data_IF_229125854805
#
_entry.id   IF_229125854805
#
_cell.length_a   1.000
_cell.length_b   1.000
_cell.length_c   1.000
_cell.angle_alpha   90.00
_cell.angle_beta   90.00
_cell.angle_gamma   90.00
#
_symmetry.space_group_name_H-M   'P 1'
#
loop_
_entity.id
_entity.type
_entity.pdbx_description
1 polymer ?
#
# COMPACT_ATOMS: atom_id res chain seq x y z
N UNK A 1 -6.50 -1.91 5.43
CA UNK A 1 -7.31 -2.19 6.20
C UNK A 1 -7.90 -2.97 7.16
N UNK A 2 -9.26 -2.98 7.81
CA UNK A 2 -9.93 -3.33 8.89
C UNK A 2 -9.63 -4.99 8.50
N UNK A 3 -9.34 -5.85 9.78
CA UNK A 3 -8.44 -7.13 9.82
C UNK A 3 -10.46 -8.15 9.67
N UNK A 4 -10.02 -9.32 8.99
CA UNK A 4 -10.52 -9.97 8.50
C UNK A 4 -10.49 -11.51 8.00
N UNK A 5 -10.43 -12.44 8.87
CA UNK A 5 -9.65 -13.63 8.75
C UNK A 5 -10.79 -14.75 8.75
N UNK A 6 -11.50 -14.35 7.36
CA UNK A 6 -12.84 -14.98 6.91
C UNK A 6 -13.79 -14.37 8.27
N UNK A 7 -13.59 -13.95 9.59
CA UNK A 7 -14.63 -13.35 10.44
C UNK A 7 -14.35 -11.86 10.59
N UNK A 8 -15.27 -10.81 10.46
CA UNK A 8 -14.49 -9.71 10.92
C UNK A 8 -14.12 -9.22 12.37
N UNK A 9 -13.04 -8.55 12.72
CA UNK A 9 -12.62 -8.22 13.82
C UNK A 9 -11.56 -7.35 14.08
N UNK A 10 -12.08 -6.20 13.55
CA UNK A 10 -11.96 -4.73 13.55
C UNK A 10 -10.29 -4.47 13.17
N UNK A 11 -9.64 -3.42 14.50
CA UNK A 11 -8.02 -2.78 13.83
C UNK A 11 -7.24 -3.63 15.04
N UNK A 12 -7.42 -4.86 15.96
CA UNK A 12 -6.21 -5.11 15.80
C UNK A 12 -5.16 -5.76 15.03
N UNK A 13 -4.22 -5.54 15.74
CA UNK A 13 -3.07 -5.62 14.57
C UNK A 13 -2.10 -7.16 14.96
N UNK A 14 -2.47 -8.03 15.59
CA UNK A 14 -2.45 -9.28 16.25
C UNK A 14 -3.25 -10.47 15.48
N UNK A 15 -4.37 -9.70 14.37
CA UNK A 15 -5.32 -10.17 13.87
C UNK A 15 -5.41 -10.42 12.32
N UNK A 16 -5.49 -11.80 11.95
CA UNK A 16 -5.15 -11.69 10.54
C UNK A 16 -6.26 -10.98 9.87
N UNK A 17 -5.60 -10.82 8.00
CA UNK A 17 -6.36 -10.27 7.30
C UNK A 17 -6.18 -11.09 5.74
N UNK A 18 -7.01 -11.47 5.41
CA UNK A 18 -6.95 -12.64 4.43
C UNK A 18 -6.71 -12.10 2.61
N UNK A 19 -5.62 -12.23 1.80
CA UNK A 19 -5.39 -12.08 0.64
C UNK A 19 -6.48 -11.92 0.03
N UNK A 20 -7.21 -12.67 -0.42
CA UNK A 20 -8.65 -12.54 -0.93
C UNK A 20 -9.43 -11.91 -0.80
N UNK A 21 -9.84 -10.98 0.54
CA UNK A 21 -10.63 -10.07 0.94
C UNK A 21 -9.96 -8.82 0.48
N UNK A 22 -8.66 -8.69 0.46
CA UNK A 22 -7.85 -7.76 -0.04
C UNK A 22 -8.04 -7.24 -1.69
N UNK A 23 -7.86 -8.85 -2.48
CA UNK A 23 -7.98 -8.44 -3.77
C UNK A 23 -9.82 -8.20 -4.14
N UNK A 24 -10.95 -9.05 -4.07
CA UNK A 24 -12.24 -8.62 -4.18
C UNK A 24 -13.13 -7.12 -3.39
N UNK A 25 -11.98 -6.59 -2.22
CA UNK A 25 -11.92 -5.64 -1.31
C UNK A 25 -11.46 -4.45 -2.71
N UNK A 26 -10.50 -4.19 -2.96
CA UNK A 26 -10.26 -3.69 -4.39
C UNK A 26 -11.32 -3.31 -5.04
N UNK A 27 -11.52 -4.66 -5.88
CA UNK A 27 -12.29 -4.41 -7.48
C UNK A 27 -13.53 -3.94 -6.56
N UNK A 28 -14.01 -4.45 -5.69
CA UNK A 28 -15.23 -3.92 -5.07
C UNK A 28 -14.90 -2.12 -5.23
N UNK A 29 -14.32 -1.67 -4.68
CA UNK A 29 -13.73 -0.19 -4.55
C UNK A 29 -13.90 0.50 -6.16
N UNK A 30 -12.73 -0.44 -6.91
CA UNK A 30 -12.66 0.59 -8.05
C UNK A 30 -14.13 0.65 -8.79
N UNK A 31 -15.46 -0.77 -8.71
CA UNK A 31 -16.52 -0.56 -9.27
C UNK A 31 -17.75 0.26 -8.22
N UNK A 32 -17.55 0.73 -7.13
CA UNK A 32 -18.31 1.27 -6.60
C UNK A 32 -17.82 2.83 -6.73
N UNK A 33 -16.33 3.19 -7.17
CA UNK A 33 -15.83 4.53 -7.68
C UNK A 33 -16.41 5.15 -8.87
N UNK A 34 -16.67 3.64 -9.81
CA UNK A 34 -16.89 3.97 -11.36
C UNK A 34 -18.52 4.01 -11.11
N UNK A 35 -19.12 3.93 -10.64
CA UNK A 35 -20.73 3.76 -10.48
C UNK A 35 -21.23 5.42 -9.27
N UNK A 36 -20.44 5.87 -8.61
CA UNK A 36 -20.75 7.00 -7.91
C UNK A 36 -19.66 8.19 -7.95
N UNK A 37 -18.29 8.08 -8.84
CA UNK A 37 -17.63 9.03 -8.35
C UNK A 37 -16.88 9.73 -7.22
N UNK A 38 -17.25 8.67 -6.04
CA UNK A 38 -17.24 9.06 -4.87
C UNK A 38 -15.27 8.87 -4.92
N UNK A 39 -14.03 9.61 -4.43
CA UNK A 39 -13.31 9.92 -3.93
C UNK A 39 -12.48 8.96 -3.12
N UNK A 40 -13.09 8.83 -1.61
CA UNK A 40 -12.50 7.93 -0.78
C UNK A 40 -12.29 6.79 -1.21
N UNK A 41 -13.44 6.25 -2.05
CA UNK A 41 -13.09 4.63 -2.46
C UNK A 41 -11.96 4.68 -2.95
N UNK A 42 -11.12 5.98 -3.81
CA UNK A 42 -9.92 5.71 -4.34
C UNK A 42 -8.71 5.74 -3.47
N UNK A 43 -8.69 6.89 -2.45
CA UNK A 43 -8.25 6.65 -1.31
C UNK A 43 -8.16 5.38 -0.53
N UNK A 44 -8.92 4.91 -0.43
CA UNK A 44 -9.07 3.02 0.59
C UNK A 44 -8.53 2.47 -0.58
N UNK A 45 -8.97 2.43 -2.49
CA UNK A 45 -8.56 1.18 -2.88
C UNK A 45 -6.90 1.77 -3.09
N UNK A 46 -6.14 2.56 -3.06
CA UNK A 46 -4.43 2.85 -3.45
C UNK A 46 -4.01 2.42 -2.11
N UNK A 47 -4.74 2.53 -0.69
CA UNK A 47 -4.85 1.92 0.64
C UNK A 47 -4.00 0.42 0.52
N UNK A 48 -5.12 -0.04 0.07
CA UNK A 48 -4.81 -1.38 -0.12
C UNK A 48 -4.03 -1.97 -1.13
N UNK A 49 -4.12 -1.37 -2.70
CA UNK A 49 -3.03 -1.97 -3.46
C UNK A 49 -1.74 -1.95 -3.17
N UNK A 50 -1.29 -0.91 -2.34
CA UNK A 50 0.15 -0.38 -2.10
C UNK A 50 0.56 -0.33 -0.84
N UNK A 51 -0.17 -1.25 -0.24
CA UNK A 51 0.23 -1.74 1.35
C UNK A 51 -0.33 -3.16 1.41
N UNK A 52 -1.08 -3.48 1.80
CA UNK A 52 -1.53 -5.07 2.27
C UNK A 52 -1.53 -6.05 0.72
N UNK A 53 -1.77 -6.12 -0.57
CA UNK A 53 -1.63 -6.53 -1.30
C UNK A 53 -0.51 -7.59 -1.27
N UNK A 54 1.09 -6.61 -1.58
CA UNK A 54 2.13 -6.97 -1.96
C UNK A 54 2.92 -8.05 -0.95
N UNK A 55 2.47 -7.21 0.29
CA UNK A 55 2.75 -8.42 1.32
C UNK A 55 2.67 -9.82 1.20
N UNK A 56 1.42 -9.92 0.65
CA UNK A 56 1.13 -11.76 0.90
C UNK A 56 1.70 -12.70 -0.40
N UNK A 57 2.20 -11.99 -1.46
CA UNK A 57 2.90 -13.09 -2.23
C UNK A 57 4.23 -12.69 -2.51
N UNK A 58 5.20 -13.59 -2.91
CA UNK A 58 6.38 -13.81 -3.28
C UNK A 58 6.56 -12.93 -4.71
N UNK A 59 8.05 -12.67 -4.60
CA UNK A 59 8.19 -11.83 -5.48
C UNK A 59 7.96 -12.54 -6.92
N UNK A 60 8.45 -13.90 -7.04
CA UNK A 60 8.11 -14.08 -8.31
C UNK A 60 6.76 -14.96 -8.84
N UNK A 61 5.75 -14.34 -8.03
CA UNK A 61 4.32 -14.58 -8.15
C UNK A 61 3.96 -16.63 -8.31
N UNK A 62 4.75 -16.72 -7.14
CA UNK A 62 4.50 -18.40 -7.06
C UNK A 62 4.20 -19.05 -5.65
N UNK A 63 4.53 -18.25 -4.40
CA UNK A 63 3.74 -18.51 -3.34
C UNK A 63 3.03 -17.42 -3.03
N UNK A 64 1.86 -17.58 -2.05
CA UNK A 64 1.16 -17.32 -1.34
C UNK A 64 1.44 -17.19 0.30
N UNK A 65 0.84 -15.84 0.83
CA UNK A 65 0.07 -15.82 2.68
C UNK A 65 -0.79 -16.11 2.30
N UNK A 66 -1.61 -16.97 3.41
CA UNK A 66 -3.05 -16.67 2.99
C UNK A 66 -3.68 -15.46 3.81
N UNK A 67 -3.20 -15.52 5.33
CA UNK A 67 -3.87 -14.50 6.31
C UNK A 67 -2.43 -13.75 6.48
N UNK A 68 -2.49 -12.45 6.58
CA UNK A 68 -1.63 -11.69 7.05
C UNK A 68 -1.70 -10.87 9.00
N UNK A 69 -0.96 -10.36 9.42
CA UNK A 69 -0.84 -9.62 10.32
C UNK A 69 -0.52 -8.03 10.15
N UNK A 70 -0.97 -7.33 10.82
CA UNK A 70 -0.59 -5.67 10.85
C UNK A 70 0.87 -5.76 11.56
N UNK A 71 0.93 -6.31 12.30
CA UNK A 71 2.23 -6.46 13.57
C UNK A 71 2.60 -8.43 13.18
N UNK A 72 2.95 -8.30 11.99
CA UNK A 72 3.53 -9.74 11.57
C UNK A 72 4.92 -9.76 12.24
N UNK A 73 5.49 -10.84 13.05
CA UNK A 73 6.80 -10.59 13.72
C UNK A 73 7.48 -11.71 13.23
N UNK A 74 6.36 -12.93 13.11
CA UNK A 74 6.83 -14.53 12.25
C UNK A 74 6.06 -15.03 11.77
N UNK A 75 6.38 -15.74 10.38
CA UNK A 75 5.42 -16.57 9.92
C UNK A 75 6.13 -17.82 9.94
N UNK A 76 5.41 -18.54 10.72
CA UNK A 76 5.91 -20.08 10.87
C UNK A 76 4.22 -20.75 10.94
N UNK A 77 4.36 -22.02 10.37
CA UNK A 77 3.82 -22.88 10.73
C UNK A 77 3.44 -23.80 11.81
N UNK A 78 2.02 -22.41 12.78
CA UNK A 78 1.57 -22.83 13.72
C UNK A 78 0.31 -22.30 13.79
N UNK A 79 -0.55 -22.54 14.71
CA UNK A 79 -2.20 -22.48 15.25
C UNK A 79 -2.09 -20.64 15.88
N UNK A 80 -2.45 -19.54 14.80
CA UNK A 80 -3.09 -18.38 16.02
C UNK A 80 -3.86 -18.02 17.02
N UNK A 81 -3.89 -16.89 17.76
CA UNK A 81 -4.77 -16.88 18.46
C UNK A 81 -6.24 -15.63 17.98
N UNK A 82 -6.54 -16.13 16.60
CA UNK A 82 -7.13 -15.24 15.82
C UNK A 82 -7.92 -17.04 15.03
N UNK A 83 -9.24 -16.37 14.00
CA UNK A 83 -9.64 -17.98 13.30
C UNK A 83 -8.81 -18.33 12.09
N UNK A 84 -8.29 -19.69 12.35
CA UNK A 84 -7.94 -19.95 11.76
C UNK A 84 -8.70 -21.60 11.64
N UNK A 85 -8.95 -22.10 10.25
CA UNK A 85 -9.54 -23.20 10.17
C UNK A 85 -8.84 -24.48 10.34
N UNK A 86 -9.14 -25.01 11.40
CA UNK A 86 -8.31 -26.42 11.91
C UNK A 86 -7.58 -27.34 10.73
N UNK A 87 -8.46 -27.47 9.74
CA UNK A 87 -7.97 -28.45 8.83
C UNK A 87 -7.16 -27.72 8.22
N UNK A 88 -6.74 -26.44 8.08
CA UNK A 88 -5.49 -25.65 7.29
C UNK A 88 -4.09 -26.30 8.12
N UNK A 89 -4.14 -26.88 9.28
CA UNK A 89 -2.94 -27.48 9.35
C UNK A 89 -1.75 -26.69 10.14
N UNK A 90 -2.17 -25.57 10.38
CA UNK A 90 -1.91 -24.45 10.94
C UNK A 90 -0.82 -23.31 9.86
N UNK A 91 -1.13 -23.59 8.68
CA UNK A 91 -0.22 -23.44 7.10
C UNK A 91 -1.05 -21.59 6.73
N UNK A 92 -1.87 -21.27 7.63
CA UNK A 92 -2.38 -19.75 7.29
C UNK A 92 -1.56 -18.81 7.00
N UNK A 93 -0.60 -18.60 7.68
CA UNK A 93 0.59 -17.31 7.46
C UNK A 93 1.69 -17.71 7.12
N UNK A 94 2.38 -19.42 6.69
CA UNK A 94 3.36 -19.41 5.78
C UNK A 94 2.65 -19.20 4.61
N UNK A 95 4.33 -19.00 3.66
CA UNK A 95 3.93 -18.70 2.37
C UNK A 95 4.22 -20.20 1.88
N UNK A 96 3.40 -20.43 0.40
CA UNK A 96 2.97 -21.46 -0.58
C UNK A 96 2.34 -21.62 -1.20
N UNK A 97 2.42 -22.66 -2.41
CA UNK A 97 1.03 -22.24 -3.58
C UNK A 97 -0.08 -22.35 -2.65
N UNK A 98 -0.48 -23.81 -2.03
CA UNK A 98 -2.06 -24.01 -1.80
C UNK A 98 -1.56 -24.14 -0.17
N UNK A 99 -1.07 -22.93 0.17
CA UNK A 99 -0.77 -22.80 1.70
C UNK A 99 -2.31 -22.50 2.80
N UNK A 100 -3.44 -22.41 3.24
CA UNK A 100 -4.58 -22.03 4.22
C UNK A 100 -5.52 -22.71 3.36
N UNK A 101 -6.68 -22.12 2.61
CA UNK A 101 -7.57 -22.25 1.03
C UNK A 101 -6.52 -22.10 0.07
N UNK A 102 -7.41 -22.77 -0.78
CA UNK A 102 -6.25 -22.47 -2.24
C UNK A 102 -7.14 -21.46 -2.84
N UNK A 103 -8.29 -20.90 -2.56
CA UNK A 103 -9.11 -20.18 -3.46
C UNK A 103 -8.02 -18.45 -3.62
N UNK A 104 -7.37 -18.22 -2.38
CA UNK A 104 -6.03 -17.10 -2.83
C UNK A 104 -5.57 -17.27 -3.82
N UNK A 105 -5.22 -18.35 -4.11
CA UNK A 105 -4.17 -19.46 -5.06
C UNK A 105 -4.38 -18.77 -6.43
N UNK A 106 -5.97 -18.93 -6.60
CA UNK A 106 -6.81 -18.97 -7.82
C UNK A 106 -7.13 -17.39 -7.63
N UNK A 107 -7.00 -16.72 -7.07
CA UNK A 107 -7.57 -15.16 -6.51
C UNK A 107 -6.26 -13.96 -6.83
N UNK A 108 -5.23 -14.11 -6.45
CA UNK A 108 -3.93 -13.37 -6.14
C UNK A 108 -3.79 -12.89 -7.72
N UNK A 109 -3.55 -13.69 -8.96
CA UNK A 109 -3.48 -12.97 -9.44
C UNK A 109 -4.32 -12.51 -10.68
N UNK A 110 -5.15 -11.74 -9.43
CA UNK A 110 -6.72 -10.84 -10.34
C UNK A 110 -6.63 -9.30 -9.59
N UNK A 111 -5.89 -9.58 -8.91
CA UNK A 111 -5.67 -7.81 -8.05
C UNK A 111 -4.93 -6.84 -9.11
N UNK A 112 -3.65 -6.74 -9.46
CA UNK A 112 -3.17 -5.31 -9.96
C UNK A 112 -3.47 -5.88 -11.76
N UNK A 113 -4.12 -7.07 -12.33
CA UNK A 113 -4.91 -6.70 -13.49
C UNK A 113 -5.73 -5.73 -13.66
N UNK A 114 -6.77 -6.10 -12.38
CA UNK A 114 -8.03 -5.90 -12.13
C UNK A 114 -7.87 -4.07 -11.94
N UNK A 115 -6.72 -4.08 -10.68
CA UNK A 115 -6.31 -2.37 -10.35
C UNK A 115 -5.99 -1.67 -12.38
N UNK A 116 -5.58 -2.19 -12.72
CA UNK A 116 -4.28 -1.94 -13.95
C UNK A 116 -5.69 -1.20 -15.42
N UNK A 117 -6.92 -1.86 -15.12
CA UNK A 117 -7.99 -1.69 -15.83
C UNK A 117 -8.80 -0.41 -15.48
N UNK A 118 -8.56 0.35 -13.83
CA UNK A 118 -9.40 0.93 -13.39
C UNK A 118 -8.66 2.22 -12.94
N UNK A 119 -7.26 2.59 -13.37
CA UNK A 119 -7.21 3.59 -13.59
C UNK A 119 -7.76 4.86 -13.74
N UNK A 120 -7.83 4.65 -15.58
CA UNK A 120 -8.71 6.03 -15.94
C UNK A 120 -9.94 5.71 -16.77
N UNK A 121 -10.67 6.85 -16.27
CA UNK A 121 -12.35 6.66 -16.84
C UNK A 121 -12.53 7.86 -17.63
N UNK A 122 -13.93 7.19 -18.54
CA UNK A 122 -14.60 7.93 -19.09
C UNK A 122 -15.37 9.22 -18.11
N UNK A 123 -15.67 10.37 -18.65
CA UNK A 123 -16.66 11.45 -17.91
C UNK A 123 -17.90 12.08 -18.17
N UNK A 124 -19.16 12.38 -17.74
CA UNK A 124 -20.03 12.67 -18.41
C UNK A 124 -20.21 13.93 -19.25
N UNK A 125 -19.10 14.81 -18.79
CA UNK A 125 -18.56 16.08 -19.61
C UNK A 125 -17.55 15.94 -20.90
N UNK A 126 -17.73 14.58 -21.55
CA UNK A 126 -17.21 14.04 -22.82
C UNK A 126 -15.54 13.97 -22.17
N UNK A 127 -14.52 14.16 -21.27
CA UNK A 127 -13.03 14.07 -20.58
C UNK A 127 -12.71 12.84 -20.48
N UNK A 128 -11.66 12.61 -19.65
CA UNK A 128 -10.89 11.80 -19.28
C UNK A 128 -10.58 11.89 -17.42
N UNK A 129 -10.64 11.24 -16.93
CA UNK A 129 -10.31 11.26 -15.31
C UNK A 129 -8.99 10.23 -15.49
N UNK A 130 -8.22 10.52 -14.10
CA UNK A 130 -6.87 9.98 -14.06
C UNK A 130 -7.23 9.97 -12.52
N UNK A 131 -7.75 8.83 -11.97
CA UNK A 131 -8.68 8.55 -10.61
C UNK A 131 -7.91 7.66 -9.54
N UNK A 132 -6.43 6.96 -10.49
CA UNK A 132 -6.13 5.96 -9.28
C UNK A 132 -4.69 6.09 -10.55
N UNK A 133 -3.15 6.56 -9.88
CA UNK A 133 -2.37 7.12 -10.50
C UNK A 133 -1.13 5.58 -10.23
N UNK A 134 -0.81 5.20 -11.63
CA UNK A 134 0.38 4.21 -11.70
C UNK A 134 0.99 4.55 -13.35
N UNK A 135 2.06 3.98 -13.08
CA UNK A 135 2.62 4.31 -14.73
C UNK A 135 1.81 3.57 -15.97
N UNK A 136 0.99 4.25 -16.83
CA UNK A 136 0.29 3.66 -17.59
C UNK A 136 0.30 4.89 -18.55
N UNK A 137 -0.76 3.84 -19.92
CA UNK A 137 -1.21 4.72 -21.13
C UNK A 137 -2.99 4.41 -21.44
N UNK A 138 -3.50 5.05 -21.57
CA UNK A 138 -4.57 5.35 -22.15
C UNK A 138 -5.00 5.88 -23.79
N UNK A 139 -5.61 4.70 -24.11
CA UNK A 139 -5.95 5.35 -25.60
C UNK A 139 -7.56 5.46 -25.36
N UNK A 140 -8.25 7.06 -25.49
CA UNK A 140 -9.24 6.57 -25.74
C UNK A 140 -10.47 7.73 -26.23
N UNK A 141 -11.98 8.05 -26.49
CA UNK A 141 -12.33 9.00 -27.69
C UNK A 141 -12.47 10.28 -26.34
N UNK A 142 -12.71 11.25 -26.57
CA UNK A 142 -13.20 12.36 -25.81
C UNK A 142 -13.65 13.97 -26.96
N UNK A 143 -14.30 14.55 -26.27
CA UNK A 143 -15.01 15.84 -26.93
C UNK A 143 -15.85 15.24 -27.58
N UNK A 144 -16.04 15.86 -28.68
CA UNK A 144 -16.80 15.51 -29.93
C UNK A 144 -16.73 13.96 -30.50
N UNK A 145 -15.69 13.09 -30.21
CA UNK A 145 -15.71 12.09 -30.29
C UNK A 145 -14.24 11.57 -31.09
N UNK A 146 -13.05 12.56 -31.08
CA UNK A 146 -11.87 12.46 -31.19
C UNK A 146 -10.95 11.38 -30.62
N UNK A 147 -9.85 11.04 -30.88
CA UNK A 147 -9.10 9.81 -30.22
C UNK A 147 -7.88 10.70 -30.00
N UNK A 148 -7.95 10.56 -28.57
CA UNK A 148 -6.81 10.85 -27.78
C UNK A 148 -5.80 9.65 -27.01
N UNK A 149 -4.27 9.98 -27.46
CA UNK A 149 -3.75 8.69 -25.96
C UNK A 149 -3.04 9.77 -25.12
N UNK A 150 -2.67 9.23 -23.80
CA UNK A 150 -2.36 10.00 -22.97
C UNK A 150 -1.42 8.84 -22.03
N UNK A 151 -0.23 9.46 -22.01
CA UNK A 151 1.00 8.61 -21.37
C UNK A 151 0.94 9.29 -19.93
N UNK A 152 0.43 8.62 -19.35
CA UNK A 152 1.16 9.06 -17.75
C UNK A 152 2.65 8.42 -17.01
N UNK A 153 4.00 9.44 -16.69
CA UNK A 153 4.83 9.26 -16.49
C UNK A 153 5.06 9.49 -15.23
N UNK A 154 5.32 8.55 -13.85
CA UNK A 154 5.15 8.73 -12.78
C UNK A 154 6.12 7.45 -11.78
N UNK A 155 6.87 7.66 -10.83
CA UNK A 155 7.29 6.46 -10.07
C UNK A 155 6.40 6.22 -8.89
N UNK A 156 4.86 7.05 -8.75
CA UNK A 156 3.71 7.19 -7.85
C UNK A 156 3.58 5.65 -7.39
N UNK A 157 3.18 4.85 -6.17
CA UNK A 157 3.39 5.46 -4.74
C UNK A 157 5.06 6.33 -4.38
N UNK A 158 5.93 5.66 -4.82
CA UNK A 158 7.46 6.46 -4.56
C UNK A 158 7.69 7.51 -4.44
N UNK A 159 6.77 8.30 -5.30
CA UNK A 159 7.26 9.86 -5.84
C UNK A 159 5.92 10.87 -5.74
N UNK A 160 6.16 11.50 -6.19
CA UNK A 160 5.25 13.00 -5.52
C UNK A 160 4.66 13.66 -6.97
N UNK A 161 5.82 13.20 -7.86
CA UNK A 161 5.46 13.43 -9.34
C UNK A 161 4.47 12.79 -10.31
N UNK A 162 3.60 13.42 -11.31
CA UNK A 162 3.25 12.45 -12.44
C UNK A 162 3.17 13.70 -13.69
N UNK A 163 3.17 12.83 -14.55
CA UNK A 163 3.43 13.48 -15.79
C UNK A 163 2.36 12.93 -16.98
N UNK A 164 1.62 13.50 -17.04
CA UNK A 164 0.65 13.10 -18.23
C UNK A 164 1.29 14.15 -19.50
N UNK A 165 1.58 13.35 -20.34
CA UNK A 165 1.64 14.15 -21.82
C UNK A 165 0.19 13.60 -22.83
N UNK A 166 -0.07 14.75 -23.74
CA UNK A 166 -1.12 14.56 -24.41
C UNK A 166 -0.89 14.00 -25.73
N UNK A 167 -2.01 13.48 -26.62
CA UNK A 167 -1.17 13.05 -27.95
C UNK A 167 -2.77 12.84 -28.99
N UNK A 168 -2.94 13.76 -29.64
CA UNK A 168 -4.04 13.23 -30.57
C UNK A 168 -3.77 12.89 -31.41
N UNK A 169 -4.59 11.31 -31.64
CA UNK A 169 -4.07 10.55 -32.61
C UNK A 169 -5.28 10.79 -33.87
N UNK A 170 -6.07 11.43 -33.83
CA UNK A 170 -6.99 11.69 -35.28
C UNK A 170 -6.12 12.84 -36.13
N UNK A 171 -6.00 12.11 -37.74
CA UNK A 171 -5.08 13.39 -38.11
C UNK A 171 -5.76 14.69 -38.39
N UNK A 172 -7.21 14.21 -38.77
CA UNK A 172 -8.28 15.43 -38.97
C UNK A 172 -8.33 16.50 -38.33
N UNK A 173 -8.58 16.30 -36.39
CA UNK A 173 -8.09 17.38 -35.52
C UNK A 173 -6.54 17.89 -35.10
N UNK A 174 -5.90 19.12 -35.77
CA UNK A 174 -4.92 19.00 -34.76
C UNK A 174 -4.71 19.68 -33.17
N UNK A 175 -6.01 20.15 -32.69
CA UNK A 175 -5.92 20.17 -31.25
C UNK A 175 -7.71 19.91 -31.11
N UNK A 176 -7.78 19.34 -29.63
CA UNK A 176 -8.80 18.58 -29.42
C UNK A 176 -9.52 19.56 -28.28
N UNK A 177 -10.66 19.72 -27.94
CA UNK A 177 -10.87 20.37 -26.54
C UNK A 177 -11.75 19.21 -25.87
N UNK A 178 -11.86 18.98 -24.44
CA UNK A 178 -11.80 18.26 -23.46
C UNK A 178 -11.53 18.31 -21.43
N UNK A 179 -12.33 18.07 -21.22
CA UNK A 179 -11.71 18.58 -19.66
C UNK A 179 -10.87 17.08 -19.12
N UNK A 180 -9.50 17.63 -18.79
CA UNK A 180 -9.00 16.31 -17.93
C UNK A 180 -9.36 16.68 -16.55
N UNK A 181 -9.89 15.89 -15.99
CA UNK A 181 -10.00 15.40 -14.45
C UNK A 181 -9.04 14.26 -13.75
N UNK A 182 -8.10 14.95 -12.57
CA UNK A 182 -7.19 14.35 -11.89
C UNK A 182 -7.65 14.70 -10.59
N UNK A 183 -7.88 13.42 -9.46
CA UNK A 183 -7.86 13.18 -8.50
C UNK A 183 -6.86 13.77 -7.86
N UNK A 184 -7.22 14.73 -6.32
CA UNK A 184 -5.62 15.48 -5.44
C UNK A 184 -6.66 14.15 -4.05
N UNK A 185 -5.58 13.19 -3.79
CA UNK A 185 -6.02 12.54 -2.41
C UNK A 185 -6.36 13.25 -1.61
N UNK A 186 -6.76 12.40 -0.58
CA UNK A 186 -7.35 13.45 0.69
C UNK A 186 -5.80 13.37 1.80
N UNK A 187 -5.17 12.48 1.33
CA UNK A 187 -3.92 12.76 2.05
C UNK A 187 -3.06 13.91 1.89
N UNK A 188 -3.13 14.05 0.82
CA UNK A 188 -2.43 15.65 0.38
C UNK A 188 -3.07 16.99 0.44
N UNK A 189 -1.75 18.14 1.25
CA UNK A 189 -2.27 18.78 1.82
C UNK A 189 -3.48 19.78 0.62
N UNK A 190 -2.47 20.23 -0.08
CA UNK A 190 -2.61 21.07 -1.55
C UNK A 190 -1.33 20.47 -2.77
N UNK A 191 -1.80 20.38 -3.65
CA UNK A 191 -1.51 19.86 -5.22
C UNK A 191 -1.72 20.92 -5.78
N UNK A 192 -0.72 21.06 -6.85
CA UNK A 192 0.39 21.87 -7.60
C UNK A 192 -0.01 21.22 -8.92
N UNK A 193 -0.44 21.75 -10.01
CA UNK A 193 -0.89 22.12 -11.70
C UNK A 193 -0.10 22.59 -12.28
N UNK A 194 0.83 22.01 -13.36
CA UNK A 194 1.63 23.42 -14.05
C UNK A 194 0.74 22.43 -15.50
N UNK A 195 0.46 23.47 -16.71
CA UNK A 195 0.41 22.96 -18.28
C UNK A 195 1.45 23.60 -18.58
N UNK A 196 2.58 22.96 -19.51
CA UNK A 196 3.44 23.49 -20.39
C UNK A 196 4.30 23.87 -19.47
N UNK A 197 4.69 23.77 -18.36
CA UNK A 197 5.49 24.31 -17.36
C UNK A 197 4.79 25.73 -17.17
N UNK A 198 3.89 25.84 -17.00
CA UNK A 198 2.92 27.32 -16.49
C UNK A 198 2.11 27.44 -15.43
N UNK A 199 2.42 27.51 -14.26
CA UNK A 199 1.34 27.06 -12.95
C UNK A 199 -0.01 27.16 -13.79
N UNK A 200 -1.22 26.46 -13.55
CA UNK A 200 -2.52 26.11 -13.50
C UNK A 200 -3.46 26.72 -12.77
N UNK A 201 -3.34 25.49 -11.51
CA UNK A 201 -4.23 25.80 -10.58
C UNK A 201 -3.21 24.86 -9.24
N UNK A 202 -3.67 25.47 -8.32
CA UNK A 202 -3.43 24.98 -6.57
C UNK A 202 -5.27 24.15 -6.03
N UNK A 203 -5.03 22.93 -5.76
CA UNK A 203 -5.78 22.32 -5.70
C UNK A 203 -5.80 21.75 -4.07
N UNK A 204 -7.07 21.99 -3.16
CA UNK A 204 -6.87 20.91 -2.17
C UNK A 204 -6.88 19.81 -1.98
N UNK A 205 -6.77 18.86 -0.92
CA UNK A 205 -7.09 17.31 -1.17
C UNK A 205 -8.07 16.87 -0.89
N UNK A 206 -8.71 15.88 -1.40
CA UNK A 206 -10.40 15.51 -1.26
C UNK A 206 -10.54 15.81 -2.41
N UNK A 207 -10.12 16.86 -3.45
CA UNK A 207 -10.67 17.25 -4.75
C UNK A 207 -10.36 16.74 -5.97
N UNK A 208 -11.33 16.97 -7.08
CA UNK A 208 -10.93 16.52 -8.50
C UNK A 208 -10.66 17.96 -9.40
N UNK A 209 -9.35 18.23 -9.68
CA UNK A 209 -8.98 18.84 -10.09
C UNK A 209 -9.58 19.16 -11.77
N UNK A 210 -9.97 20.33 -12.33
CA UNK A 210 -10.48 19.78 -13.79
C UNK A 210 -9.85 21.06 -14.34
N UNK A 211 -9.31 20.69 -15.68
CA UNK A 211 -8.52 21.39 -16.84
C UNK A 211 -9.03 21.29 -18.14
N UNK A 212 -9.94 21.87 -18.03
CA UNK A 212 -10.51 22.56 -19.37
C UNK A 212 -9.90 23.74 -20.50
N UNK A 213 -9.45 22.67 -21.20
CA UNK A 213 -8.55 23.07 -22.08
C UNK A 213 -8.69 22.51 -23.89
N UNK A 214 -8.35 23.49 -25.19
CA UNK A 214 -7.84 22.92 -26.12
C UNK A 214 -6.66 22.23 -26.13
N UNK A 215 -6.53 21.26 -26.59
CA UNK A 215 -5.15 20.05 -26.22
C UNK A 215 -4.59 19.97 -27.50
N UNK A 216 -2.66 19.78 -27.50
CA UNK A 216 -2.51 19.45 -28.65
C UNK A 216 -1.86 18.62 -28.65
N UNK A 217 -0.73 17.83 -29.50
CA UNK A 217 0.31 16.93 -29.41
C UNK A 217 1.26 17.43 -28.69
N UNK A 218 1.54 16.94 -27.81
CA UNK A 218 2.99 17.58 -27.13
C UNK A 218 3.04 18.44 -25.73
N UNK A 219 1.59 18.54 -25.53
CA UNK A 219 0.97 19.17 -24.55
C UNK A 219 0.95 18.21 -23.20
N UNK A 220 1.55 19.41 -22.14
CA UNK A 220 1.80 18.06 -20.84
C UNK A 220 1.10 19.21 -19.79
N UNK A 221 0.79 18.25 -19.07
CA UNK A 221 0.48 18.53 -17.38
C UNK A 221 1.19 17.83 -16.53
N UNK A 222 1.92 18.51 -15.56
CA UNK A 222 2.76 17.82 -14.32
C UNK A 222 1.60 18.48 -12.88
N UNK A 223 1.44 16.91 -12.36
CA UNK A 223 0.59 17.20 -10.86
C UNK A 223 2.08 16.75 -10.15
N UNK A 224 1.94 17.82 -9.01
CA UNK A 224 2.93 17.60 -7.72
C UNK A 224 1.90 17.02 -6.73
N UNK A 225 1.94 16.29 -5.48
CA UNK A 225 1.26 15.65 -4.64
C UNK A 225 2.23 15.77 -3.46
N UNK A 226 2.45 17.13 -3.09
CA UNK A 226 3.10 16.68 -1.70
C UNK A 226 3.19 15.76 -0.67
N UNK A 227 4.08 14.71 -0.71
CA UNK A 227 3.60 13.57 0.63
C UNK A 227 4.63 14.02 2.00
N UNK A 228 3.73 14.69 2.85
CA UNK A 228 4.13 14.79 4.16
C UNK A 228 3.84 14.04 5.53
N UNK A 229 4.77 13.25 6.29
CA UNK A 229 4.71 12.61 7.15
C UNK A 229 3.29 12.78 8.02
N UNK A 230 2.51 11.94 8.35
CA UNK A 230 1.29 11.97 8.95
C UNK A 230 1.17 10.64 10.01
N UNK A 231 0.65 10.82 10.71
CA UNK A 231 0.62 9.93 11.82
C UNK A 231 -1.55 9.68 12.04
N UNK A 232 -1.59 8.12 11.99
CA UNK A 232 -3.21 7.68 12.41
C UNK A 232 -2.77 6.81 13.19
N UNK A 233 -4.30 6.66 14.67
CA UNK A 233 -4.60 6.52 15.80
C UNK A 233 -5.18 4.70 15.25
N UNK A 234 -4.86 3.61 15.95
CA UNK A 234 -5.24 2.89 15.91
C UNK A 234 -5.77 1.76 16.89
N UNK A 235 -5.53 0.89 16.98
CA UNK A 235 -5.68 -0.39 18.60
C UNK A 235 -4.65 0.14 19.29
N UNK A 236 -5.42 0.18 20.67
CA UNK A 236 -5.05 0.69 21.79
C UNK A 236 -4.32 1.75 21.67
N UNK A 237 -4.77 3.07 21.15
CA UNK A 237 -3.98 4.39 21.11
C UNK A 237 -2.96 4.39 19.94
N UNK A 238 -2.20 2.88 19.61
CA UNK A 238 -1.14 2.92 18.76
C UNK A 238 -0.95 3.94 17.65
N UNK A 239 -0.26 4.49 17.25
CA UNK A 239 0.62 4.94 15.54
C UNK A 239 0.74 4.22 14.62
N UNK A 240 0.00 4.43 13.47
CA UNK A 240 0.66 4.31 12.63
C UNK A 240 1.50 5.01 11.63
N UNK A 241 2.46 5.26 10.99
CA UNK A 241 3.51 6.35 9.92
C UNK A 241 2.77 6.11 8.57
N UNK A 242 2.32 7.00 7.94
CA UNK A 242 2.14 7.49 7.01
C UNK A 242 2.87 8.26 5.80
N UNK A 243 2.94 7.85 4.64
CA UNK A 243 3.32 9.05 3.87
C UNK A 243 2.89 8.93 2.51
N UNK A 244 2.26 9.77 1.81
CA UNK A 244 1.42 9.89 0.78
C UNK A 244 0.49 8.71 0.80
N UNK A 245 0.06 7.34 0.26
CA UNK A 245 -0.55 6.55 0.18
C UNK A 245 -0.10 5.57 1.08
N UNK A 246 1.01 5.51 1.66
CA UNK A 246 1.79 4.37 1.91
C UNK A 246 1.74 4.62 3.54
N UNK A 247 1.38 3.56 4.27
CA UNK A 247 1.82 3.07 5.68
C UNK A 247 3.37 2.67 5.45
N UNK A 248 3.56 2.73 6.93
CA UNK A 248 5.18 2.52 7.18
C UNK A 248 5.68 1.09 8.05
N UNK A 249 6.27 0.54 8.21
CA UNK A 249 6.48 -0.87 9.25
C UNK A 249 7.78 -0.72 9.41
N UNK A 250 8.53 -1.42 10.71
CA UNK A 250 9.50 -1.69 11.04
C UNK A 250 10.19 -2.22 9.55
N UNK A 251 11.63 -2.02 9.89
CA UNK A 251 12.25 -2.69 8.58
C UNK A 251 13.21 -3.78 9.89
N UNK A 252 12.80 -5.20 9.26
CA UNK A 252 13.35 -6.25 10.44
C UNK A 252 13.93 -7.20 9.25
N UNK A 253 15.48 -7.74 9.76
CA UNK A 253 15.77 -8.72 8.61
C UNK A 253 15.06 -10.15 9.11
N UNK A 254 15.36 -10.33 7.77
CA UNK A 254 14.42 -11.93 7.29
C UNK A 254 15.30 -13.25 7.09
N UNK A 255 14.94 -14.26 7.70
CA UNK A 255 15.52 -15.65 7.67
C UNK A 255 14.40 -16.77 7.05
N UNK A 256 14.68 -16.88 5.78
CA UNK A 256 13.95 -17.42 5.48
C UNK A 256 14.15 -18.73 5.08
N UNK A 257 13.01 -19.75 5.20
CA UNK A 257 13.65 -21.07 5.12
C UNK A 257 12.38 -21.79 4.46
N UNK A 258 12.94 -22.99 3.91
CA UNK A 258 12.15 -23.71 2.69
C UNK A 258 11.76 -24.95 3.47
N UNK A 259 10.68 -25.43 4.41
CA UNK A 259 9.96 -26.71 4.58
C UNK A 259 9.62 -27.71 3.67
N UNK A 260 9.50 -29.03 4.00
CA UNK A 260 8.76 -30.25 3.15
C UNK A 260 7.34 -30.32 4.13
N UNK A 261 6.11 -30.44 3.47
CA UNK A 261 5.25 -30.70 3.58
C UNK A 261 5.33 -32.94 3.76
N UNK A 262 4.81 -33.38 4.29
CA UNK A 262 4.77 -35.01 4.87
C UNK A 262 4.09 -35.08 3.77
N UNK A 263 4.29 -36.66 3.37
CA UNK A 263 3.68 -36.74 1.96
C UNK A 263 2.36 -36.93 2.16
N UNK A 264 1.65 -37.73 3.31
CA UNK A 264 0.11 -37.67 2.95
C UNK A 264 -0.42 -35.78 3.16
N UNK A 265 0.24 -34.79 3.30
CA UNK A 265 -0.13 -33.27 2.94
C UNK A 265 0.26 -32.78 1.79
N UNK A 266 0.89 -33.19 1.07
CA UNK A 266 1.96 -33.20 -0.11
C UNK A 266 0.50 -32.70 -1.09
N UNK A 267 -0.22 -33.87 -1.33
CA UNK A 267 -2.03 -33.74 -2.19
C UNK A 267 -2.36 -32.57 -1.72
N UNK A 268 -2.66 -31.96 -0.81
CA UNK A 268 -3.67 -31.07 -0.46
C UNK A 268 -2.30 -29.47 -0.47
N UNK A 269 -1.23 -29.55 0.22
CA UNK A 269 -1.14 -27.98 0.27
C UNK A 269 0.55 -27.58 -1.25
N UNK A 270 0.54 -29.15 -1.74
CA UNK A 270 2.10 -28.93 -2.52
C UNK A 270 3.53 -29.38 -2.02
N UNK A 271 4.66 -29.90 -2.59
CA UNK A 271 5.77 -29.84 -1.69
C UNK A 271 6.46 -29.40 -0.73
N UNK A 272 6.62 -27.69 -0.77
CA UNK A 272 6.64 -26.84 0.16
C UNK A 272 5.81 -26.07 0.45
N UNK A 273 6.56 -25.57 1.72
CA UNK A 273 5.87 -23.71 2.41
C UNK A 273 7.42 -23.50 3.01
N UNK A 274 7.48 -22.02 2.87
CA UNK A 274 8.18 -21.33 3.49
C UNK A 274 8.02 -20.57 4.94
N UNK A 275 8.82 -20.55 6.12
CA UNK A 275 8.79 -20.23 6.90
C UNK A 275 9.85 -18.63 7.25
N UNK A 276 9.30 -17.81 8.07
CA UNK A 276 10.18 -16.07 8.00
C UNK A 276 10.04 -16.51 9.38
N UNK A 277 11.43 -15.78 10.11
CA UNK A 277 11.64 -15.85 11.25
C UNK A 277 13.26 -14.26 11.24
N UNK A 278 13.06 -14.04 12.46
CA UNK A 278 14.12 -13.00 12.72
C UNK A 278 14.50 -12.82 14.25
N UNK A 279 15.63 -12.44 14.10
CA UNK A 279 16.32 -12.08 15.36
C UNK A 279 16.70 -10.57 15.57
N UNK A 280 16.41 -9.95 14.72
CA UNK A 280 16.02 -8.63 14.41
C UNK A 280 14.91 -8.48 15.98
N UNK A 281 15.00 -7.11 17.28
CA UNK A 281 14.23 -6.67 17.88
C UNK A 281 12.99 -6.33 17.25
N UNK A 282 11.90 -6.33 17.70
CA UNK A 282 11.07 -5.57 17.01
C UNK A 282 9.70 -4.99 17.85
N UNK A 283 9.86 -5.53 19.43
CA UNK A 283 8.96 -4.75 20.18
C UNK A 283 9.44 -3.50 20.89
N UNK A 284 9.22 -2.31 19.59
CA UNK A 284 9.39 -0.92 19.85
C UNK A 284 8.41 -0.22 20.22
N UNK A 285 8.40 1.06 21.17
CA UNK A 285 7.50 1.46 21.37
C UNK A 285 8.01 3.50 20.73
N UNK A 286 7.17 3.88 19.68
CA UNK A 286 7.67 5.53 19.17
C UNK A 286 8.11 6.09 20.44
N UNK A 287 8.69 7.49 20.40
CA UNK A 287 8.87 8.06 21.77
C UNK A 287 8.21 8.91 21.11
N UNK A 288 7.36 9.48 22.40
CA UNK A 288 5.82 10.72 22.47
C UNK A 288 6.03 11.88 21.96
N UNK A 289 6.04 12.47 20.91
CA UNK A 289 6.19 13.90 20.45
C UNK A 289 4.52 14.42 20.03
N UNK A 290 4.56 15.62 20.49
CA UNK A 290 3.52 16.49 19.36
C UNK A 290 3.63 16.64 18.02
N UNK A 291 2.40 16.62 17.56
CA UNK A 291 2.14 16.31 16.53
C UNK A 291 2.57 17.91 15.64
N UNK A 292 2.86 18.98 16.22
CA UNK A 292 3.67 20.20 15.43
C UNK A 292 5.35 20.04 15.72
N UNK A 293 6.00 18.79 16.01
CA UNK A 293 7.11 18.71 16.12
C UNK A 293 7.63 17.59 15.23
N UNK A 294 6.65 16.78 14.40
CA UNK A 294 6.32 15.63 13.67
C UNK A 294 7.85 15.32 12.97
N UNK A 295 8.05 16.52 12.19
CA UNK A 295 9.43 16.58 11.17
C UNK A 295 10.51 16.36 12.20
N UNK A 296 10.86 16.76 13.36
CA UNK A 296 12.12 16.97 14.41
C UNK A 296 11.81 14.87 14.50
N UNK A 297 11.37 14.22 14.52
CA UNK A 297 10.93 12.85 14.98
C UNK A 297 10.93 11.71 14.14
N UNK A 298 10.74 12.19 13.36
CA UNK A 298 10.88 11.38 11.92
C UNK A 298 11.64 12.05 10.63
N UNK A 299 12.64 11.55 10.07
CA UNK A 299 13.33 12.23 9.00
C UNK A 299 13.42 10.93 7.75
N UNK A 300 12.87 11.62 6.54
CA UNK A 300 12.86 10.95 5.27
C UNK A 300 14.64 10.66 4.36
N UNK A 301 14.61 9.46 3.97
CA UNK A 301 15.58 9.43 3.39
C UNK A 301 15.00 9.00 2.03
N UNK A 302 15.56 9.06 0.68
CA UNK A 302 15.31 8.59 -0.20
C UNK A 302 16.16 7.98 -1.10
N UNK A 303 16.08 7.16 -1.63
CA UNK A 303 17.20 5.93 -2.96
C UNK A 303 16.64 6.45 -4.14
N UNK A 304 17.15 7.38 -4.72
CA UNK A 304 16.55 8.16 -6.18
C UNK A 304 17.02 6.91 -7.18
N UNK A 305 17.68 6.03 -6.81
CA UNK A 305 18.06 4.81 -7.95
C UNK A 305 16.82 3.60 -7.40
N UNK A 306 16.45 3.43 -6.29
CA UNK A 306 15.44 2.30 -5.95
C UNK A 306 14.17 3.19 -6.35
N UNK A 307 13.87 4.70 -6.57
CA UNK A 307 12.27 4.83 -6.30
C UNK A 307 12.31 4.66 -8.12
N UNK A 308 13.37 4.88 -9.28
CA UNK A 308 13.42 4.59 -10.47
C UNK A 308 12.98 3.08 -10.90
N UNK A 309 13.45 2.54 -9.83
CA UNK A 309 12.71 0.81 -10.07
C UNK A 309 11.63 0.28 -10.46
N UNK A 310 11.49 -1.19 -10.89
CA UNK A 310 10.18 -1.59 -11.54
C UNK A 310 9.44 -2.25 -10.74
N UNK A 311 10.37 -2.87 -9.58
CA UNK A 311 9.65 -3.29 -8.76
C UNK A 311 10.10 -3.04 -6.92
N UNK A 312 9.58 -2.07 -6.52
CA UNK A 312 9.86 -1.33 -5.18
C UNK A 312 9.56 -2.59 -3.93
N UNK A 313 8.57 -3.69 -4.45
CA UNK A 313 7.54 -4.27 -3.23
C UNK A 313 8.59 -5.23 -2.43
N UNK A 314 9.83 -5.60 -2.14
CA UNK A 314 10.65 -5.93 -1.12
C UNK A 314 11.67 -4.87 -0.27
N UNK A 315 11.80 -5.61 0.43
CA UNK A 315 13.17 -5.24 1.50
C UNK A 315 14.28 -4.78 1.14
N UNK A 316 15.09 -5.30 -0.24
CA UNK A 316 16.13 -4.63 -1.05
C UNK A 316 16.24 -3.37 -1.77
N UNK A 317 14.61 -3.57 -2.42
CA UNK A 317 13.90 -2.60 -3.28
C UNK A 317 13.45 -1.42 -2.96
N UNK A 318 12.83 -1.49 -1.55
CA UNK A 318 12.11 -0.10 -0.51
C UNK A 318 12.94 1.02 -0.89
N UNK A 319 12.29 1.59 -1.57
CA UNK A 319 13.37 3.53 -1.97
C UNK A 319 13.40 4.27 -1.12
N UNK A 320 12.14 4.38 0.01
CA UNK A 320 12.09 5.48 0.89
C UNK A 320 12.34 4.25 2.08
N UNK A 321 12.58 5.30 3.39
CA UNK A 321 13.18 4.45 4.54
C UNK A 321 12.56 6.09 5.35
N UNK A 322 12.10 5.77 6.86
CA UNK A 322 11.47 7.06 7.79
C UNK A 322 12.57 6.58 8.83
N UNK A 323 13.22 6.87 9.11
CA UNK A 323 14.21 7.22 10.56
C UNK A 323 13.14 7.23 11.43
N UNK A 324 13.28 6.82 12.48
CA UNK A 324 12.42 7.57 13.67
C UNK A 324 12.80 6.74 15.12
N UNK A 325 12.86 7.70 16.24
CA UNK A 325 13.29 7.67 17.54
C UNK A 325 11.95 7.10 18.18
N UNK A 326 13.06 5.67 18.64
CA UNK A 326 11.99 4.55 19.93
C UNK A 326 12.93 4.16 20.72
N UNK A 327 11.92 3.61 21.74
CA UNK A 327 12.69 2.48 22.70
C UNK A 327 12.01 1.22 22.86
N UNK A 328 13.28 0.50 22.90
CA UNK A 328 12.32 -0.93 23.29
C UNK A 328 10.97 -1.42 24.39
N UNK A 329 10.28 -2.31 24.45
CA UNK A 329 9.12 -2.34 25.46
C UNK A 329 9.45 -3.68 26.25
N UNK A 330 10.43 -3.99 26.93
CA UNK A 330 11.09 -5.56 27.93
C UNK A 330 9.73 -6.33 27.84
N UNK A 331 8.61 -5.29 28.21
CA UNK A 331 7.17 -6.28 28.83
C UNK A 331 6.75 -6.49 27.57
N UNK A 332 6.65 -6.28 26.43
CA UNK A 332 5.94 -6.35 25.15
C UNK A 332 6.65 -7.83 24.82
N UNK A 333 6.08 -8.92 24.36
CA UNK A 333 6.61 -10.14 24.54
C UNK A 333 6.19 -10.84 23.58
N UNK A 334 6.82 -11.83 23.20
CA UNK A 334 5.71 -12.61 21.76
C UNK A 334 4.27 -13.61 22.62
N UNK A 335 3.66 -13.75 22.30
CA UNK A 335 2.62 -14.30 22.63
C UNK A 335 2.25 -15.32 21.38
N UNK A 336 2.27 -17.14 21.90
CA UNK A 336 2.00 -17.90 20.94
C UNK A 336 2.19 -17.63 19.25
N UNK A 337 3.59 -17.35 19.07
CA UNK A 337 4.40 -16.91 18.29
C UNK A 337 4.02 -15.46 16.97
N UNK A 338 3.36 -14.59 18.10
CA UNK A 338 2.68 -13.24 16.99
C UNK A 338 3.19 -12.22 17.93
N UNK A 339 3.52 -11.05 17.84
CA UNK A 339 3.39 -9.67 18.65
C UNK A 339 2.45 -10.06 20.18
N UNK A 340 3.12 -9.54 21.17
CA UNK A 340 2.38 -9.72 22.45
C UNK A 340 0.66 -8.61 21.98
N UNK A 341 -0.10 -9.18 22.82
CA UNK A 341 -1.14 -7.83 23.53
C UNK A 341 -0.62 -6.57 22.78
N UNK A 342 -1.11 -5.62 22.37
CA UNK A 342 -0.21 -4.38 22.07
C UNK A 342 -0.69 -3.58 23.03
N UNK A 343 0.97 -2.79 23.74
CA UNK A 343 0.66 -2.19 25.12
C UNK A 343 -0.18 -0.58 24.77
N UNK A 344 -1.09 0.04 25.57
CA UNK A 344 -1.62 0.70 25.64
C UNK A 344 -0.56 1.80 25.08
N UNK A 345 -1.08 3.12 24.30
CA UNK A 345 -0.15 4.15 23.61
C UNK A 345 -0.11 5.25 25.12
N UNK A 346 0.29 4.87 26.38
CA UNK A 346 1.14 5.74 27.50
C UNK A 346 1.46 5.36 28.27
N UNK A 347 2.48 4.39 27.53
CA UNK A 347 3.48 3.26 28.39
C UNK A 347 4.67 4.08 28.75
N UNK A 348 5.65 4.26 29.62
CA UNK A 348 6.58 4.03 29.68
C UNK A 348 8.28 3.18 29.53
N UNK A 349 9.15 3.50 29.08
CA UNK A 349 10.61 2.72 29.17
C UNK A 349 11.48 3.55 29.50
N UNK A 350 12.32 2.83 30.54
CA UNK A 350 13.85 3.07 30.77
C UNK A 350 14.19 2.18 29.63
N UNK A 351 14.29 2.01 28.74
CA UNK A 351 15.32 1.44 27.37
C UNK A 351 15.69 2.63 26.97
N UNK A 352 17.26 2.73 26.55
CA UNK A 352 17.58 3.54 25.77
C UNK A 352 16.65 4.15 24.73
N UNK A 353 17.19 5.36 24.20
CA UNK A 353 16.20 5.87 22.78
C UNK A 353 17.32 5.21 21.85
N UNK A 354 16.55 4.36 21.15
CA UNK A 354 17.43 3.94 19.54
C UNK A 354 16.65 4.34 18.25
N UNK A 355 17.67 4.78 17.40
CA UNK A 355 16.92 5.00 16.08
C UNK A 355 16.52 3.96 15.32
N UNK A 356 15.20 3.59 14.74
CA UNK A 356 14.41 2.24 13.89
C UNK A 356 14.45 3.17 12.68
N UNK A 357 14.40 2.11 11.71
CA UNK A 357 13.99 2.28 9.93
C UNK A 357 12.48 1.89 10.12
N UNK A 358 12.08 2.61 9.66
CA UNK A 358 10.91 2.09 8.75
C UNK A 358 10.74 2.12 7.31
N UNK A 359 9.95 1.21 6.78
CA UNK A 359 9.99 1.04 4.85
C UNK A 359 8.86 0.90 4.67
N UNK A 360 8.07 1.37 3.48
CA UNK A 360 6.57 1.09 3.17
C UNK A 360 6.32 -0.59 3.61
N UNK A 361 5.15 -0.29 4.17
CA UNK A 361 4.57 -1.92 4.51
C UNK A 361 4.13 -2.80 3.34
N UNK A 362 4.56 -2.21 2.37
CA UNK A 362 4.08 -3.06 1.13
C UNK A 362 5.66 -3.61 0.44
N UNK A 363 6.69 -3.25 1.49
CA UNK A 363 8.06 -3.86 0.98
C UNK A 363 8.34 -5.08 1.94
N UNK A 364 7.68 -5.17 2.90
CA UNK A 364 7.78 -5.95 4.51
C UNK A 364 7.16 -7.69 4.21
N UNK A 365 7.79 -8.25 4.61
CA UNK A 365 7.29 -9.64 4.60
C UNK A 365 7.18 -9.88 6.82
N UNK A 366 8.15 -9.62 7.29
CA UNK A 366 8.70 -9.04 8.64
C UNK A 366 7.72 -7.80 9.26
N UNK A 367 6.79 -7.32 10.16
CA UNK A 367 6.92 -5.98 10.89
C UNK A 367 5.83 -5.82 11.63
N UNK A 368 6.50 -4.52 12.37
CA UNK A 368 5.29 -3.98 13.36
C UNK A 368 4.91 -2.39 12.76
N UNK A 369 3.80 -2.09 12.63
CA UNK A 369 3.26 -1.13 11.39
C UNK A 369 2.39 0.05 12.68
N UNK A 370 1.61 -0.75 13.70
CA UNK A 370 1.00 -0.45 14.89
C UNK A 370 1.68 0.03 15.95
N UNK A 371 2.34 0.75 16.13
CA UNK A 371 3.25 1.15 17.51
C UNK A 371 2.52 2.05 18.04
N UNK A 372 2.82 1.10 19.40
CA UNK A 372 2.72 2.17 21.16
C UNK A 372 3.59 3.18 21.06
N UNK A 373 2.77 4.01 21.74
CA UNK A 373 3.74 5.63 22.03
C UNK A 373 4.11 5.37 23.52
N UNK A 374 5.45 5.73 23.30
CA UNK A 374 6.80 5.00 24.82
C UNK A 374 6.70 6.75 25.42
N UNK A 375 7.21 7.10 26.94
CA UNK A 375 8.24 8.00 27.29
C UNK A 375 9.49 7.38 27.37
#
# INVERSE_FOLDING_TARGET
>A
MYGGDEGLHGSNPTQGSELCSAVELMFSLEKMMEVTGDLDFADHLERIAFNALPTQITDDFMDKQYLQQANQVMVTRHVRNFYEDHNHSGTDLTYGLLTGYPCCASNMHQGWPKFTQHLWYATPDNGLAALIYSPSEVTAKVGNGSVVKIVEETHYPMDDRLTFTIHVVDQKDKAVEFPLHLRVPAWCVEAAITVNGVPDQQVKGGAMAVIRRTWKSGDKVELTLPMDIKTSRWYENAIAVERGPLVYGLKMAENWETKTFGEAEQTRYGDTYQEVTSTTPWNYGIVTFREQDIQQHFEVVIDEQKQKGTYPWNIENAPIQIKAKAKRIPSWQLYNEMTGPLPYSTGHSDAPVEEIILIPYGCTTLRVSEFPLVR
#
